data_IF_365042461826
#
_entry.id   IF_365042461826
#
_cell.length_a   1.000
_cell.length_b   1.000
_cell.length_c   1.000
_cell.angle_alpha   90.00
_cell.angle_beta   90.00
_cell.angle_gamma   90.00
#
_symmetry.space_group_name_H-M   'P 1'
#
loop_
_entity.id
_entity.type
_entity.pdbx_description
1 polymer ?
#
# COMPACT_ATOMS: atom_id res chain seq x y z
N UNK A 1 -42.26 -27.86 -0.30
CA UNK A 1 -41.38 -27.08 -1.40
C UNK A 1 -39.81 -26.73 -0.75
N UNK A 2 -39.74 -27.31 0.38
CA UNK A 2 -38.34 -27.63 1.37
C UNK A 2 -37.46 -27.75 0.59
N UNK A 3 -37.10 -29.04 0.31
CA UNK A 3 -36.35 -29.91 -0.54
C UNK A 3 -35.59 -29.27 -1.81
N UNK A 4 -36.47 -28.40 -2.05
CA UNK A 4 -35.57 -27.90 -3.74
C UNK A 4 -34.76 -26.68 -3.19
N UNK A 5 -35.09 -25.73 -2.30
CA UNK A 5 -34.61 -24.66 -1.31
C UNK A 5 -33.65 -25.05 -0.93
N UNK A 6 -33.29 -26.43 0.05
CA UNK A 6 -32.13 -26.73 0.44
C UNK A 6 -30.96 -27.57 -0.60
N UNK A 7 -31.55 -28.05 -1.37
CA UNK A 7 -31.09 -28.37 -2.84
C UNK A 7 -30.34 -27.19 -3.34
N UNK A 8 -31.14 -26.31 -3.92
CA UNK A 8 -29.90 -24.96 -4.34
C UNK A 8 -29.61 -24.36 -3.42
N UNK A 9 -29.45 -24.39 -2.31
CA UNK A 9 -28.42 -23.89 -1.11
C UNK A 9 -26.86 -24.70 -0.99
N UNK A 10 -27.36 -25.32 -0.98
CA UNK A 10 -25.95 -27.14 -0.86
C UNK A 10 -25.82 -27.05 -2.12
N UNK A 11 -26.12 -27.03 -3.28
CA UNK A 11 -25.44 -26.88 -4.69
C UNK A 11 -24.55 -25.34 -4.85
N UNK A 12 -25.33 -24.27 -4.19
CA UNK A 12 -24.87 -23.44 -4.12
C UNK A 12 -23.15 -23.02 -3.33
N UNK A 13 -23.42 -23.52 -2.14
CA UNK A 13 -22.28 -23.89 -1.29
C UNK A 13 -21.31 -24.81 -1.50
N UNK A 14 -21.42 -26.00 -2.06
CA UNK A 14 -20.29 -26.61 -2.78
C UNK A 14 -20.38 -26.07 -4.08
N UNK A 15 -20.63 -25.09 -4.89
CA UNK A 15 -19.84 -24.78 -6.08
C UNK A 15 -18.82 -23.52 -5.59
N UNK A 16 -19.37 -22.71 -4.35
CA UNK A 16 -18.31 -21.85 -3.42
C UNK A 16 -17.62 -22.48 -2.99
N UNK A 17 -17.56 -23.35 -2.01
CA UNK A 17 -16.86 -24.26 -1.29
C UNK A 17 -15.46 -24.85 -2.43
N UNK A 18 -15.88 -25.22 -3.83
CA UNK A 18 -15.43 -25.91 -4.37
C UNK A 18 -14.10 -24.28 -5.41
N UNK A 19 -15.00 -23.34 -5.66
CA UNK A 19 -14.14 -22.47 -6.24
C UNK A 19 -13.00 -21.63 -5.49
N UNK A 20 -13.60 -21.81 -4.12
CA UNK A 20 -12.84 -21.56 -3.26
C UNK A 20 -11.09 -22.15 -2.67
N UNK A 21 -11.75 -24.17 -2.68
CA UNK A 21 -10.73 -24.79 -2.89
C UNK A 21 -9.92 -24.63 -4.47
N UNK A 22 -10.01 -24.62 -5.27
CA UNK A 22 -9.53 -24.42 -6.62
C UNK A 22 -8.62 -23.28 -6.57
N UNK A 23 -9.17 -22.11 -6.41
CA UNK A 23 -8.32 -20.69 -5.99
C UNK A 23 -7.17 -21.26 -4.91
N UNK A 24 -7.37 -21.37 -3.50
CA UNK A 24 -6.54 -22.36 -2.65
C UNK A 24 -5.31 -22.64 -3.20
N UNK A 25 -5.51 -24.08 -3.95
CA UNK A 25 -5.03 -24.68 -4.62
C UNK A 25 -3.85 -24.31 -5.92
N UNK A 26 -4.67 -23.13 -6.43
CA UNK A 26 -3.55 -22.30 -7.37
C UNK A 26 -3.09 -20.27 -6.66
N UNK A 27 -3.08 -21.04 -5.54
CA UNK A 27 -2.84 -19.71 -5.05
C UNK A 27 -1.33 -18.53 -5.47
N UNK A 28 -0.41 -18.68 -6.00
CA UNK A 28 0.06 -18.18 -6.92
C UNK A 28 -0.46 -17.45 -8.29
N UNK A 29 -1.37 -17.87 -8.83
CA UNK A 29 -2.31 -17.18 -9.60
C UNK A 29 -2.98 -16.23 -9.12
N UNK A 30 -3.81 -16.79 -7.76
CA UNK A 30 -4.47 -15.51 -7.49
C UNK A 30 -3.90 -14.09 -6.88
N UNK A 31 -2.54 -14.54 -6.26
CA UNK A 31 -1.48 -13.31 -6.07
C UNK A 31 -1.42 -12.41 -7.50
N UNK A 32 -0.55 -13.62 -8.22
CA UNK A 32 -0.59 -12.58 -9.58
C UNK A 32 -1.54 -11.93 -10.23
N UNK A 33 -2.63 -12.28 -10.05
CA UNK A 33 -4.12 -11.72 -10.87
C UNK A 33 -4.12 -10.43 -10.29
N UNK A 34 -3.96 -11.04 -8.70
CA UNK A 34 -4.50 -9.22 -8.03
C UNK A 34 -3.50 -8.29 -7.81
N UNK A 35 -1.99 -8.75 -8.32
CA UNK A 35 -0.92 -8.05 -8.23
C UNK A 35 -0.92 -7.19 -9.44
N UNK A 36 -1.76 -7.59 -11.07
CA UNK A 36 -1.74 -7.57 -11.95
C UNK A 36 -3.13 -6.75 -12.20
N UNK A 37 -3.76 -6.60 -11.15
CA UNK A 37 -4.80 -5.28 -11.05
C UNK A 37 -4.34 -4.01 -9.96
N UNK A 38 -3.38 -4.09 -9.32
CA UNK A 38 -2.69 -3.17 -8.57
C UNK A 38 -2.10 -1.94 -9.31
N UNK A 39 -0.88 -3.08 -10.44
CA UNK A 39 -0.27 -2.53 -11.36
C UNK A 39 -1.25 -1.86 -12.40
N UNK A 40 -1.86 -2.09 -12.98
CA UNK A 40 -3.05 -1.65 -14.04
C UNK A 40 -3.89 -0.38 -13.36
N UNK A 41 -3.97 -0.30 -12.66
CA UNK A 41 -4.58 0.54 -11.64
C UNK A 41 -3.79 1.52 -11.73
N UNK A 42 -2.08 1.07 -11.44
CA UNK A 42 -0.85 2.36 -11.34
C UNK A 42 -0.79 2.56 -12.31
N UNK A 43 -0.97 2.06 -13.85
CA UNK A 43 -0.35 2.31 -15.35
C UNK A 43 -1.68 2.78 -15.95
N UNK A 44 -2.94 3.14 -15.10
CA UNK A 44 -4.23 3.53 -15.98
C UNK A 44 -3.64 5.21 -16.38
N UNK A 45 -3.84 5.75 -15.20
CA UNK A 45 -3.82 7.63 -15.44
C UNK A 45 -2.81 7.72 -17.20
N UNK A 46 -2.32 7.27 -17.04
CA UNK A 46 -0.90 6.99 -18.41
C UNK A 46 -1.76 6.46 -19.52
N UNK A 47 -2.54 5.53 -19.84
CA UNK A 47 -3.20 4.66 -20.73
C UNK A 47 -4.45 5.67 -20.50
N UNK A 48 -5.32 5.89 -19.57
CA UNK A 48 -6.28 7.22 -20.10
C UNK A 48 -5.98 8.63 -20.41
N UNK A 49 -4.71 8.88 -19.98
CA UNK A 49 -3.80 10.33 -20.78
C UNK A 49 -3.64 9.55 -22.35
N UNK A 50 -3.56 9.06 -22.75
CA UNK A 50 -3.35 8.55 -24.05
C UNK A 50 -4.89 8.32 -24.96
N UNK A 51 -5.76 8.10 -24.44
CA UNK A 51 -6.97 7.91 -25.05
C UNK A 51 -7.44 9.42 -25.68
N UNK A 52 -8.09 9.55 -26.75
CA UNK A 52 -8.13 10.32 -27.62
C UNK A 52 -7.26 11.62 -27.93
N UNK A 53 -5.84 11.24 -27.82
CA UNK A 53 -4.98 12.08 -28.29
C UNK A 53 -4.36 11.49 -29.63
N UNK A 54 -3.76 12.96 -30.67
CA UNK A 54 -3.50 12.54 -31.82
C UNK A 54 -2.57 11.37 -32.18
N UNK A 55 -2.41 10.58 -33.08
CA UNK A 55 -1.27 9.98 -33.53
C UNK A 55 -0.30 9.94 -33.05
N UNK A 56 0.38 11.36 -33.40
CA UNK A 56 1.78 12.02 -33.44
C UNK A 56 1.69 11.84 -31.72
N UNK A 57 1.26 12.73 -30.92
CA UNK A 57 1.29 13.07 -29.23
C UNK A 57 1.03 11.31 -28.74
N UNK A 58 0.40 10.17 -29.43
CA UNK A 58 0.91 9.02 -28.47
C UNK A 58 1.95 8.57 -28.94
N UNK A 59 2.57 8.24 -29.76
CA UNK A 59 4.23 8.30 -30.57
C UNK A 59 5.26 9.01 -29.60
N UNK A 60 4.62 10.41 -29.42
CA UNK A 60 5.63 11.03 -28.65
C UNK A 60 5.52 10.84 -26.45
N UNK A 61 4.25 10.77 -26.34
CA UNK A 61 4.06 10.16 -24.71
C UNK A 61 4.66 8.35 -25.01
N UNK A 62 4.56 7.51 -25.94
CA UNK A 62 5.12 6.59 -25.66
C UNK A 62 6.57 6.53 -25.43
N UNK A 63 7.58 7.02 -26.33
CA UNK A 63 8.89 7.53 -26.85
C UNK A 63 8.96 8.23 -25.08
N UNK A 64 8.18 9.06 -24.54
CA UNK A 64 8.91 9.72 -23.74
C UNK A 64 8.69 8.59 -22.36
N UNK A 65 8.05 8.26 -22.64
CA UNK A 65 7.50 7.09 -21.33
C UNK A 65 9.20 5.74 -21.60
N UNK A 66 9.16 5.47 -22.66
CA UNK A 66 10.71 4.82 -23.02
C UNK A 66 11.93 5.48 -22.50
N UNK A 67 11.81 6.71 -22.91
CA UNK A 67 12.88 7.32 -22.45
C UNK A 67 13.00 6.92 -20.67
N UNK A 68 12.04 7.36 -20.51
CA UNK A 68 11.85 7.33 -18.82
C UNK A 68 11.94 6.33 -18.29
N UNK A 69 11.86 5.26 -18.63
CA UNK A 69 12.11 3.60 -18.71
C UNK A 69 13.83 3.24 -18.44
N UNK A 70 14.00 3.77 -19.39
CA UNK A 70 15.54 4.09 -20.10
C UNK A 70 16.33 4.28 -19.32
N UNK A 71 16.49 6.03 -19.04
CA UNK A 71 16.59 6.14 -17.74
C UNK A 71 16.73 5.49 -16.54
N UNK A 72 15.50 5.14 -16.00
CA UNK A 72 15.34 4.64 -14.81
C UNK A 72 16.19 3.02 -14.66
N UNK A 73 16.25 2.22 -16.07
CA UNK A 73 17.12 0.91 -16.28
C UNK A 73 18.53 1.60 -15.77
N UNK A 74 19.10 2.60 -16.69
CA UNK A 74 20.43 3.21 -16.58
C UNK A 74 20.69 3.56 -15.16
N UNK A 75 20.14 4.27 -14.36
CA UNK A 75 19.97 4.44 -13.12
C UNK A 75 20.19 3.84 -12.24
N UNK A 76 19.18 2.42 -12.08
CA UNK A 76 19.80 1.32 -11.43
C UNK A 76 20.61 -0.11 -11.74
N UNK A 77 20.87 -0.08 -13.42
CA UNK A 77 22.49 -0.44 -13.91
C UNK A 77 23.47 0.53 -12.80
N UNK A 78 23.40 1.47 -12.82
CA UNK A 78 24.83 2.03 -12.27
C UNK A 78 24.76 1.51 -10.59
N UNK A 79 23.42 1.73 -9.70
CA UNK A 79 23.27 1.15 -8.43
C UNK A 79 23.36 -0.35 -8.45
N UNK A 80 23.40 -1.00 -9.61
CA UNK A 80 23.45 -2.32 -8.86
C UNK A 80 24.97 -2.74 -9.40
N UNK A 81 25.88 -2.01 -10.02
CA UNK A 81 26.97 -2.29 -10.02
C UNK A 81 28.32 -1.52 -8.86
N UNK A 82 27.18 -0.40 -8.29
CA UNK A 82 27.81 -0.03 -6.63
C UNK A 82 27.37 -0.83 -5.63
N UNK A 83 25.79 -1.75 -6.02
CA UNK A 83 25.68 -2.64 -4.75
C UNK A 83 26.61 -3.60 -4.91
N UNK A 84 27.23 -4.29 -6.38
CA UNK A 84 27.84 -5.84 -6.26
C UNK A 84 28.93 -5.50 -5.53
N UNK A 85 29.47 -4.38 -5.46
CA UNK A 85 30.98 -3.92 -4.97
C UNK A 85 30.70 -3.80 -3.48
N UNK A 86 29.91 -2.73 -2.81
CA UNK A 86 28.94 -2.99 -1.45
C UNK A 86 29.03 -4.44 -1.27
N UNK A 87 28.28 -5.02 -1.46
CA UNK A 87 27.85 -6.56 -1.08
C UNK A 87 29.10 -6.92 -1.41
N UNK A 88 30.14 -7.29 -1.90
CA UNK A 88 31.52 -8.36 -2.18
C UNK A 88 32.91 -7.44 -1.04
N UNK A 89 32.41 -6.59 -0.57
CA UNK A 89 32.78 -5.36 0.83
C UNK A 89 32.59 -5.99 1.92
N UNK A 90 31.09 -5.84 2.10
CA UNK A 90 30.55 -6.38 3.20
C UNK A 90 31.27 -8.12 3.79
N UNK A 91 31.20 -8.91 2.56
CA UNK A 91 31.13 -10.07 2.43
C UNK A 91 32.34 -10.34 2.77
N UNK A 92 33.77 -9.86 2.29
CA UNK A 92 35.03 -9.43 2.95
C UNK A 92 34.95 -9.53 4.26
N UNK A 93 34.28 -8.36 4.73
CA UNK A 93 34.40 -7.47 6.07
C UNK A 93 33.54 -8.72 6.92
N UNK A 94 33.10 -9.29 6.71
CA UNK A 94 31.91 -10.29 7.47
C UNK A 94 33.20 -11.79 7.83
N UNK A 95 33.90 -11.89 6.55
CA UNK A 95 34.57 -13.35 7.00
C UNK A 95 36.04 -12.98 7.30
N UNK A 96 36.50 -11.52 7.63
CA UNK A 96 37.78 -11.48 8.15
C UNK A 96 37.13 -10.96 9.59
N UNK A 97 36.23 -10.81 10.18
CA UNK A 97 35.69 -10.41 11.51
C UNK A 97 35.69 -11.44 12.48
N UNK A 98 36.87 -11.43 13.36
CA UNK A 98 37.05 -12.46 14.34
C UNK A 98 36.09 -12.28 15.71
N UNK A 99 35.68 -11.33 16.05
CA UNK A 99 34.45 -11.11 17.14
C UNK A 99 33.34 -10.19 16.50
N UNK A 100 32.10 -10.48 17.65
CA UNK A 100 31.41 -9.67 16.80
C UNK A 100 31.61 -7.83 17.65
N UNK A 101 31.25 -6.88 17.35
CA UNK A 101 31.50 -5.69 17.96
C UNK A 101 30.00 -5.16 18.52
N UNK A 102 29.90 -5.20 19.89
CA UNK A 102 28.32 -5.26 20.19
C UNK A 102 28.91 -3.92 21.29
N UNK A 103 27.97 -2.91 21.07
CA UNK A 103 28.01 -1.41 22.08
C UNK A 103 27.75 -2.18 23.38
N UNK A 104 28.60 -0.72 24.57
CA UNK A 104 28.53 -1.28 25.52
C UNK A 104 26.79 -1.59 26.45
N UNK A 105 26.20 -0.71 25.78
CA UNK A 105 24.70 -0.53 26.39
C UNK A 105 24.40 -2.15 26.05
N UNK A 106 24.89 -2.83 25.12
CA UNK A 106 24.09 -4.22 24.81
C UNK A 106 24.89 -5.18 25.30
N UNK A 107 26.15 -4.80 25.86
CA UNK A 107 26.84 -6.22 26.69
C UNK A 107 26.72 -5.95 28.25
N UNK A 108 25.57 -5.20 28.51
CA UNK A 108 25.01 -5.04 29.81
C UNK A 108 23.69 -5.77 29.80
N UNK A 109 23.05 -6.02 28.51
CA UNK A 109 21.64 -6.48 28.72
C UNK A 109 22.11 -8.03 28.70
N UNK A 110 22.06 -8.60 30.10
CA UNK A 110 22.55 -9.96 30.22
C UNK A 110 22.18 -11.06 28.98
N UNK A 111 21.40 -10.93 28.14
CA UNK A 111 20.86 -11.97 27.19
C UNK A 111 21.80 -11.44 26.04
N UNK A 112 22.62 -10.67 25.97
CA UNK A 112 23.50 -10.83 24.76
C UNK A 112 24.94 -11.06 25.27
N UNK A 113 24.85 -11.41 25.96
CA UNK A 113 26.16 -12.32 26.54
C UNK A 113 26.34 -13.65 26.68
N UNK A 114 24.61 -14.17 26.80
CA UNK A 114 24.03 -15.65 26.75
C UNK A 114 24.26 -15.73 24.92
N UNK A 115 24.08 -14.85 24.36
CA UNK A 115 23.86 -14.91 23.09
C UNK A 115 25.09 -15.33 22.42
N UNK A 116 26.16 -14.08 22.73
CA UNK A 116 27.67 -14.08 22.23
C UNK A 116 28.11 -15.73 22.62
N UNK A 117 27.91 -16.06 23.88
CA UNK A 117 28.71 -17.75 24.13
C UNK A 117 28.34 -18.76 23.44
N UNK A 118 26.79 -18.05 22.68
CA UNK A 118 26.20 -19.88 21.89
C UNK A 118 26.84 -19.72 20.19
N UNK A 119 26.97 -17.85 19.72
CA UNK A 119 27.31 -17.51 18.55
C UNK A 119 28.87 -17.69 18.36
N UNK A 120 29.09 -18.13 17.24
CA UNK A 120 30.52 -18.74 16.99
C UNK A 120 31.21 -17.15 16.28
N UNK A 121 32.03 -17.00 16.23
CA UNK A 121 33.02 -15.82 15.61
C UNK A 121 32.03 -15.84 14.11
N UNK A 122 31.75 -14.67 13.66
CA UNK A 122 31.37 -13.94 12.23
C UNK A 122 32.02 -14.55 11.24
N UNK A 123 33.47 -14.22 11.24
CA UNK A 123 34.41 -14.86 10.31
C UNK A 123 34.22 -16.85 10.20
N UNK A 124 34.11 -17.27 11.61
CA UNK A 124 33.83 -19.24 11.52
C UNK A 124 32.45 -18.80 10.88
N UNK A 125 31.39 -18.17 11.46
CA UNK A 125 29.85 -18.90 10.76
C UNK A 125 30.10 -18.34 9.44
N UNK A 126 30.87 -17.74 8.78
CA UNK A 126 31.10 -17.52 7.34
C UNK A 126 31.95 -18.75 6.68
N UNK A 127 32.99 -19.43 7.66
CA UNK A 127 34.00 -20.09 6.72
C UNK A 127 33.14 -21.48 7.04
N UNK A 128 32.25 -21.90 8.36
CA UNK A 128 31.55 -23.02 8.13
C UNK A 128 30.20 -22.58 7.12
N UNK A 129 29.97 -21.50 6.68
CA UNK A 129 28.55 -21.38 5.74
C UNK A 129 29.51 -21.55 4.02
N UNK A 130 30.49 -21.24 4.12
CA UNK A 130 31.31 -21.14 2.67
C UNK A 130 32.28 -22.41 2.32
N UNK A 131 33.12 -22.83 3.77
CA UNK A 131 33.65 -24.20 3.58
C UNK A 131 33.25 -25.49 3.50
N UNK A 132 32.55 -25.57 4.47
CA UNK A 132 32.24 -26.87 5.37
C UNK A 132 30.22 -26.48 4.60
N UNK A 133 30.47 -25.53 4.34
CA UNK A 133 28.56 -25.31 4.09
C UNK A 133 28.21 -25.11 2.34
N UNK A 134 29.22 -25.26 1.64
CA UNK A 134 28.65 -26.25 0.41
C UNK A 134 27.24 -27.06 0.43
N UNK A 135 26.79 -27.11 1.64
CA UNK A 135 25.74 -27.97 1.84
C UNK A 135 24.28 -26.96 2.73
N UNK A 136 24.81 -26.12 2.99
CA UNK A 136 24.50 -24.97 3.53
C UNK A 136 23.81 -23.56 3.00
N UNK A 137 24.89 -22.96 1.98
CA UNK A 137 25.02 -21.91 1.13
C UNK A 137 24.31 -22.52 -0.37
N UNK A 138 24.86 -23.68 -0.52
CA UNK A 138 24.39 -23.72 -2.21
C UNK A 138 22.61 -24.02 -2.16
N UNK A 139 22.04 -24.76 -0.99
CA UNK A 139 20.51 -24.69 -1.37
C UNK A 139 20.43 -23.38 -1.12
N UNK A 140 20.67 -22.51 -0.34
CA UNK A 140 19.75 -21.18 -0.13
C UNK A 140 20.54 -20.40 -1.86
N UNK A 141 21.83 -20.52 -1.84
CA UNK A 141 22.22 -19.93 -2.99
C UNK A 141 21.29 -20.34 -4.82
N UNK A 142 21.02 -21.78 -4.39
CA UNK A 142 19.86 -22.30 -5.53
C UNK A 142 18.33 -22.05 -5.57
N UNK A 143 18.15 -21.77 -4.04
CA UNK A 143 16.88 -21.31 -4.11
C UNK A 143 16.60 -19.81 -4.33
N UNK A 144 17.71 -18.80 -4.02
CA UNK A 144 17.34 -17.51 -4.41
C UNK A 144 17.73 -17.39 -5.94
N UNK A 145 18.06 -18.21 -6.57
CA UNK A 145 18.30 -18.43 -7.87
C UNK A 145 16.93 -18.95 -8.43
N UNK A 146 16.44 -20.10 -8.13
CA UNK A 146 15.05 -20.66 -8.36
C UNK A 146 13.92 -19.71 -8.29
N UNK A 147 14.26 -19.16 -7.20
CA UNK A 147 13.45 -17.84 -6.63
C UNK A 147 13.18 -16.75 -7.66
N UNK A 148 14.23 -16.31 -8.27
CA UNK A 148 14.98 -15.13 -9.02
C UNK A 148 13.85 -15.36 -10.56
N UNK A 149 14.27 -16.91 -10.73
CA UNK A 149 13.46 -17.08 -12.05
C UNK A 149 12.29 -17.38 -11.94
N UNK A 150 11.92 -17.68 -10.72
CA UNK A 150 9.63 -17.60 -10.49
C UNK A 150 9.69 -15.96 -10.04
N UNK A 151 10.38 -15.29 -9.35
CA UNK A 151 9.67 -13.85 -9.32
C UNK A 151 9.96 -13.41 -11.17
N UNK A 152 10.96 -13.52 -11.70
CA UNK A 152 10.81 -12.94 -12.94
C UNK A 152 9.85 -13.29 -13.70
N UNK A 153 9.63 -14.65 -14.03
CA UNK A 153 8.40 -15.00 -14.80
C UNK A 153 7.04 -14.70 -14.32
N UNK A 154 6.86 -14.59 -12.70
CA UNK A 154 5.96 -13.68 -12.12
C UNK A 154 5.60 -12.96 -12.61
N UNK A 155 6.45 -11.76 -12.67
CA UNK A 155 6.52 -10.70 -12.82
C UNK A 155 6.12 -10.31 -14.40
N UNK A 156 6.85 -11.45 -15.81
CA UNK A 156 6.21 -10.63 -16.68
C UNK A 156 4.52 -10.90 -16.89
N UNK A 157 4.55 -12.30 -15.67
CA UNK A 157 2.92 -12.65 -16.13
C UNK A 157 2.35 -11.73 -15.57
N UNK A 158 2.50 -10.75 -14.64
CA UNK A 158 1.88 -9.77 -14.00
C UNK A 158 1.50 -8.56 -14.48
N UNK A 159 2.63 -8.46 -15.53
CA UNK A 159 2.57 -7.01 -16.33
C UNK A 159 1.95 -7.52 -17.85
N UNK A 160 1.97 -8.67 -18.01
CA UNK A 160 1.10 -8.89 -19.31
C UNK A 160 -0.30 -8.78 -18.77
N UNK A 161 -0.97 -9.55 -18.11
CA UNK A 161 -2.50 -9.15 -17.31
C UNK A 161 -2.58 -7.97 -17.17
N UNK A 162 -2.12 -7.08 -15.97
CA UNK A 162 -1.76 -5.59 -15.86
C UNK A 162 -2.13 -4.87 -17.39
N UNK A 163 -1.60 -4.88 -18.46
CA UNK A 163 -1.74 -4.71 -20.07
C UNK A 163 -2.84 -5.32 -20.53
N UNK A 164 -3.45 -5.81 -20.63
CA UNK A 164 -4.34 -6.56 -21.05
C UNK A 164 -5.64 -6.06 -20.25
N UNK A 165 -5.56 -6.34 -18.90
CA UNK A 165 -6.53 -5.88 -18.19
C UNK A 165 -6.73 -3.83 -18.58
N UNK A 166 -5.85 -3.53 -18.45
CA UNK A 166 -6.16 -1.86 -18.51
C UNK A 166 -6.45 -1.84 -20.23
N UNK A 167 -5.96 -1.95 -20.86
CA UNK A 167 -6.53 -1.96 -22.37
C UNK A 167 -8.09 -2.65 -22.75
N UNK A 168 -8.25 -3.44 -21.86
CA UNK A 168 -9.71 -4.26 -22.08
C UNK A 168 -10.87 -3.93 -20.96
N UNK A 169 -10.36 -2.89 -20.18
CA UNK A 169 -11.70 -2.58 -18.99
C UNK A 169 -12.77 -2.11 -19.35
N UNK A 170 -13.30 -1.54 -20.13
CA UNK A 170 -15.00 -2.16 -20.94
C UNK A 170 -15.48 -3.49 -21.09
N UNK A 171 -14.62 -4.48 -21.66
CA UNK A 171 -14.97 -5.44 -21.76
C UNK A 171 -15.58 -5.99 -20.69
N UNK A 172 -14.17 -5.75 -19.56
CA UNK A 172 -14.35 -6.58 -18.60
C UNK A 172 -15.81 -6.20 -17.41
N UNK A 173 -15.49 -5.12 -17.36
CA UNK A 173 -16.39 -4.14 -16.37
C UNK A 173 -18.39 -4.82 -17.08
N UNK A 174 -18.35 -4.63 -18.30
CA UNK A 174 -19.47 -5.16 -18.85
C UNK A 174 -19.60 -7.18 -18.62
N UNK A 175 -18.65 -7.56 -18.75
CA UNK A 175 -18.68 -9.28 -18.20
C UNK A 175 -19.24 -9.26 -17.09
N UNK A 176 -18.43 -9.02 -15.89
CA UNK A 176 -18.63 -9.19 -14.38
C UNK A 176 -20.33 -8.42 -14.01
N UNK A 177 -20.46 -6.71 -14.98
CA UNK A 177 -21.56 -6.32 -14.18
C UNK A 177 -22.92 -7.37 -14.53
N UNK A 178 -22.67 -7.74 -16.13
CA UNK A 178 -23.44 -8.81 -16.46
C UNK A 178 -24.18 -9.62 -15.48
N UNK A 179 -23.42 -10.27 -14.55
CA UNK A 179 -23.64 -11.38 -13.31
C UNK A 179 -24.60 -10.64 -12.51
N UNK A 180 -24.77 -9.00 -12.10
CA UNK A 180 -25.59 -8.40 -11.65
C UNK A 180 -26.71 -7.70 -12.00
N UNK A 181 -27.73 -7.89 -10.99
CA UNK A 181 -29.21 -7.15 -11.39
C UNK A 181 -29.20 -5.97 -12.26
N UNK A 182 -29.99 -5.11 -13.27
CA UNK A 182 -29.88 -3.90 -13.47
C UNK A 182 -29.26 -2.99 -12.49
N UNK A 183 -30.12 -3.12 -11.10
CA UNK A 183 -30.49 -1.96 -9.73
C UNK A 183 -28.86 -1.91 -9.68
N UNK A 184 -28.08 -3.31 -9.27
CA UNK A 184 -26.82 -3.33 -8.60
C UNK A 184 -25.71 -3.19 -9.83
N UNK A 185 -25.89 -2.81 -11.05
CA UNK A 185 -24.78 -2.93 -12.15
C UNK A 185 -23.99 -1.32 -11.67
N UNK A 186 -25.20 -0.52 -11.60
CA UNK A 186 -24.44 0.84 -11.37
C UNK A 186 -23.65 1.07 -10.29
N UNK A 187 -24.24 0.80 -8.90
CA UNK A 187 -23.16 0.84 -7.87
C UNK A 187 -22.58 -0.33 -7.67
N UNK A 188 -21.90 -1.09 -7.99
CA UNK A 188 -20.77 -2.51 -8.13
C UNK A 188 -19.73 -1.40 -9.01
N UNK A 189 -20.21 -0.85 -10.46
CA UNK A 189 -19.48 -0.20 -11.30
C UNK A 189 -18.80 1.25 -10.48
N UNK A 190 -19.27 1.77 -10.00
CA UNK A 190 -19.29 2.94 -9.01
C UNK A 190 -18.04 2.61 -8.14
N UNK A 191 -18.22 1.48 -7.55
CA UNK A 191 -17.71 0.69 -5.97
C UNK A 191 -16.36 -0.06 -6.55
N UNK A 192 -16.38 -0.47 -7.78
CA UNK A 192 -15.19 -0.94 -8.65
C UNK A 192 -14.15 0.24 -9.24
N UNK A 193 -14.74 1.06 -9.80
CA UNK A 193 -13.93 2.71 -10.29
C UNK A 193 -13.12 3.36 -9.00
N UNK A 194 -13.66 3.35 -7.91
CA UNK A 194 -13.06 4.00 -6.34
C UNK A 194 -12.26 2.86 -6.01
N UNK A 195 -12.05 2.16 -6.13
CA UNK A 195 -10.70 0.77 -5.66
C UNK A 195 -10.40 0.65 -6.75
N UNK A 196 -10.35 0.82 -7.69
CA UNK A 196 -9.07 1.12 -8.86
C UNK A 196 -8.75 2.10 -8.66
N UNK A 197 -9.01 2.91 -8.65
CA UNK A 197 -8.49 4.40 -8.81
C UNK A 197 -7.65 4.53 -7.26
N UNK A 198 -8.21 4.40 -6.35
CA UNK A 198 -7.78 3.87 -4.76
C UNK A 198 -6.42 2.87 -4.61
N UNK A 199 -6.43 2.05 -5.16
CA UNK A 199 -5.47 0.77 -5.42
C UNK A 199 -4.49 1.56 -6.67
N UNK A 200 -4.44 2.45 -7.45
CA UNK A 200 -3.61 3.08 -8.63
C UNK A 200 -3.18 4.49 -7.74
N UNK A 201 -3.55 4.95 -7.08
CA UNK A 201 -2.86 6.07 -6.27
C UNK A 201 -2.13 5.61 -4.76
N UNK A 202 -2.23 4.64 -4.28
CA UNK A 202 -1.71 4.12 -3.30
C UNK A 202 -0.78 3.30 -4.56
N UNK A 203 -0.52 2.33 -4.87
CA UNK A 203 0.88 1.89 -5.49
C UNK A 203 1.50 3.05 -6.17
N UNK A 204 0.83 4.37 -6.69
CA UNK A 204 1.99 5.23 -7.47
C UNK A 204 2.72 6.05 -5.82
N UNK A 205 2.13 6.42 -4.70
CA UNK A 205 2.71 6.62 -3.71
C UNK A 205 3.85 5.63 -3.11
N UNK A 206 3.49 4.20 -3.23
CA UNK A 206 4.50 3.17 -2.79
C UNK A 206 5.47 3.23 -3.86
N UNK A 207 5.41 3.52 -4.81
CA UNK A 207 6.90 3.79 -5.88
C UNK A 207 7.75 4.89 -5.07
N UNK A 208 6.72 6.28 -4.89
CA UNK A 208 7.29 7.15 -5.15
C UNK A 208 8.11 7.06 -3.58
N UNK A 209 7.62 6.43 -2.65
CA UNK A 209 8.09 6.26 -1.31
C UNK A 209 9.41 5.89 -0.93
N UNK A 210 8.96 4.18 -2.01
CA UNK A 210 10.57 3.71 -2.25
C UNK A 210 11.86 4.36 -2.86
N UNK A 211 11.09 4.96 -4.28
CA UNK A 211 12.40 5.40 -4.52
C UNK A 211 13.39 6.64 -3.94
N UNK A 212 12.10 7.31 -3.28
CA UNK A 212 12.55 8.83 -2.44
C UNK A 212 13.56 8.40 -1.58
N UNK A 213 12.74 7.69 -0.82
CA UNK A 213 13.70 7.00 0.71
C UNK A 213 14.84 6.43 0.43
N UNK A 214 14.94 5.90 -0.98
CA UNK A 214 16.13 5.10 -1.09
C UNK A 214 17.26 6.12 -1.62
N UNK A 215 16.78 6.75 -2.58
CA UNK A 215 18.17 8.13 -2.83
C UNK A 215 18.30 9.02 -1.76
N UNK A 216 17.15 9.40 -1.06
CA UNK A 216 17.43 10.00 0.18
C UNK A 216 18.35 9.54 1.68
N UNK A 217 18.10 8.32 1.65
CA UNK A 217 19.25 7.67 2.57
C UNK A 217 20.73 7.45 2.11
N UNK A 218 20.71 6.85 0.80
CA UNK A 218 21.59 6.47 0.13
C UNK A 218 22.57 7.54 0.03
N UNK A 219 22.10 8.20 -0.26
CA UNK A 219 22.97 10.15 -0.79
C UNK A 219 23.15 10.04 1.16
N UNK A 220 22.14 10.36 1.86
CA UNK A 220 22.45 11.20 3.13
C UNK A 220 23.98 10.04 4.15
N UNK A 221 23.85 9.17 3.74
CA UNK A 221 24.80 7.87 4.36
C UNK A 221 26.10 8.04 3.37
N UNK A 222 25.85 8.46 2.12
CA UNK A 222 27.13 8.71 1.89
C UNK A 222 28.06 9.74 2.22
N UNK A 223 26.98 10.97 1.97
CA UNK A 223 27.99 12.03 2.64
C UNK A 223 28.47 11.88 4.28
N UNK A 224 28.10 10.87 4.85
CA UNK A 224 28.42 10.40 5.86
C UNK A 224 30.06 9.32 6.02
N UNK A 225 29.96 9.22 4.77
CA UNK A 225 31.09 8.42 4.37
C UNK A 225 30.78 6.94 4.48
N UNK A 226 29.73 6.44 4.82
CA UNK A 226 29.43 4.89 4.99
C UNK A 226 30.12 4.06 3.77
N UNK A 227 30.94 2.55 3.83
CA UNK A 227 31.37 2.18 2.80
C UNK A 227 30.40 1.57 2.22
N UNK A 228 28.75 1.47 2.68
CA UNK A 228 27.96 0.80 2.39
C UNK A 228 26.45 1.63 2.28
N UNK A 229 26.58 2.44 1.31
CA UNK A 229 25.58 3.70 1.01
C UNK A 229 24.45 3.23 0.07
N UNK A 230 24.45 2.52 -0.86
CA UNK A 230 23.49 1.98 -2.01
C UNK A 230 22.57 0.52 -1.07
N UNK A 231 23.45 0.15 -0.61
CA UNK A 231 23.01 -1.36 0.10
C UNK A 231 22.29 -0.82 1.49
N UNK A 232 22.53 -0.09 2.14
CA UNK A 232 21.91 0.52 3.34
C UNK A 232 20.60 1.43 2.87
N UNK A 233 20.91 2.17 1.63
CA UNK A 233 19.75 3.20 1.59
C UNK A 233 18.63 2.03 0.93
N UNK A 234 19.02 0.80 -0.10
CA UNK A 234 17.96 0.10 -0.22
C UNK A 234 17.91 -0.85 1.01
N UNK A 235 18.04 -1.28 1.48
CA UNK A 235 17.57 -2.30 2.60
C UNK A 235 16.65 -1.38 3.75
N UNK A 236 16.76 0.14 3.70
CA UNK A 236 16.50 0.83 4.66
C UNK A 236 14.85 1.17 4.09
N UNK A 237 14.82 0.87 2.67
CA UNK A 237 13.93 1.34 1.57
C UNK A 237 12.55 0.85 1.59
N UNK A 238 13.41 -0.39 1.71
CA UNK A 238 12.51 -1.96 1.78
C UNK A 238 12.03 -2.04 3.01
N UNK A 239 12.47 -2.11 3.76
CA UNK A 239 12.07 -2.25 5.56
C UNK A 239 10.78 -1.21 5.75
N UNK A 240 11.30 0.12 4.64
CA UNK A 240 10.26 1.54 5.14
C UNK A 240 8.89 1.53 4.33
N UNK A 241 8.75 -0.08 3.59
CA UNK A 241 7.65 -0.47 2.84
C UNK A 241 6.49 -1.12 3.49
N UNK A 242 6.71 -1.70 4.76
CA UNK A 242 6.54 -2.38 5.69
C UNK A 242 5.42 -1.43 6.63
N UNK A 243 4.23 -1.20 6.52
CA UNK A 243 3.38 -0.42 7.20
C UNK A 243 3.83 -0.61 9.22
N UNK A 244 4.12 0.42 9.62
CA UNK A 244 4.07 0.16 11.15
C UNK A 244 5.56 -0.23 11.83
N UNK A 245 5.83 -1.21 11.02
CA UNK A 245 7.29 -2.13 11.76
C UNK A 245 8.21 -1.27 10.82
N UNK A 246 8.05 -0.43 10.01
CA UNK A 246 8.97 -0.14 8.55
C UNK A 246 10.39 0.73 8.97
N UNK A 247 9.40 1.43 10.07
CA UNK A 247 10.81 2.38 10.94
C UNK A 247 11.38 1.69 11.62
N UNK A 248 11.05 0.81 12.70
CA UNK A 248 11.50 -0.23 13.47
C UNK A 248 12.60 -1.25 13.00
N UNK A 249 12.47 -1.77 11.68
CA UNK A 249 13.06 -2.38 10.90
C UNK A 249 14.23 -1.88 10.34
N UNK A 250 13.62 -0.31 9.52
CA UNK A 250 14.82 0.43 8.88
C UNK A 250 16.49 0.86 9.93
N UNK A 251 15.75 0.60 11.15
CA UNK A 251 16.59 1.00 12.12
C UNK A 251 17.64 0.15 12.55
N UNK A 252 17.19 -1.31 12.59
CA UNK A 252 17.66 -2.48 13.02
C UNK A 252 18.24 -3.31 11.91
N UNK A 253 18.34 -2.80 10.46
CA UNK A 253 19.18 -3.00 9.54
C UNK A 253 19.98 -2.10 9.47
N UNK A 254 19.95 -0.80 9.81
CA UNK A 254 21.26 0.27 9.89
C UNK A 254 21.68 0.20 11.01
N UNK A 255 21.22 -0.53 12.31
CA UNK A 255 22.46 -0.48 13.50
C UNK A 255 22.96 -1.89 12.98
N UNK A 256 22.56 -3.08 12.40
CA UNK A 256 23.63 -4.02 12.12
C UNK A 256 24.40 -4.09 11.17
N UNK A 257 23.87 -3.27 10.16
CA UNK A 257 25.03 -2.84 9.22
C UNK A 257 26.04 -1.54 9.17
N UNK A 258 25.45 -0.68 10.44
CA UNK A 258 26.94 0.32 11.55
C UNK A 258 27.87 -0.59 12.00
N UNK A 259 27.02 -1.33 12.87
CA UNK A 259 28.43 -2.16 13.44
C UNK A 259 29.02 -2.80 13.17
N UNK A 260 28.51 -3.74 11.80
CA UNK A 260 29.88 -4.15 11.11
C UNK A 260 30.89 -3.21 10.30
N UNK A 261 30.36 -2.00 10.21
CA UNK A 261 31.32 -0.63 9.98
C UNK A 261 32.28 -0.22 10.85
N UNK A 262 31.86 -0.02 11.75
CA UNK A 262 32.38 0.76 13.29
C UNK A 262 31.50 1.02 14.11
N UNK A 263 32.13 0.68 15.58
CA UNK A 263 31.89 0.61 16.74
C UNK A 263 31.51 2.40 17.16
N UNK A 264 32.51 3.25 16.99
CA UNK A 264 32.46 4.54 17.29
C UNK A 264 31.41 5.44 16.19
N UNK A 265 31.23 4.80 14.88
CA UNK A 265 30.50 5.66 13.42
C UNK A 265 28.71 5.31 13.31
N UNK A 266 28.15 3.80 14.23
CA UNK A 266 26.88 2.97 14.00
C UNK A 266 26.44 4.36 14.69
N UNK A 267 26.24 5.43 15.89
CA UNK A 267 25.27 6.09 16.44
C UNK A 267 25.08 7.16 15.63
N UNK A 268 26.03 7.31 14.79
CA UNK A 268 25.72 8.55 13.76
C UNK A 268 25.03 8.22 12.31
N UNK A 269 25.02 7.11 11.68
CA UNK A 269 24.48 6.17 10.89
C UNK A 269 22.91 6.20 11.53
N UNK A 270 22.77 5.74 12.35
CA UNK A 270 21.72 5.76 13.15
C UNK A 270 20.67 6.77 13.33
N UNK A 271 21.49 7.11 13.73
CA UNK A 271 20.66 9.34 13.96
C UNK A 271 20.72 9.99 12.83
N UNK A 272 20.89 9.23 11.60
CA UNK A 272 21.22 9.89 10.00
C UNK A 272 20.05 9.33 9.98
N UNK A 273 19.79 8.43 9.57
CA UNK A 273 18.72 7.37 9.23
C UNK A 273 17.66 7.72 9.58
N UNK A 274 17.78 8.08 10.96
CA UNK A 274 16.11 7.76 11.88
C UNK A 274 15.83 9.78 11.84
N UNK A 275 16.69 10.60 11.25
CA UNK A 275 16.18 11.52 11.23
C UNK A 275 15.75 12.22 10.01
N UNK A 276 16.19 11.55 8.93
CA UNK A 276 15.42 11.22 7.15
C UNK A 276 13.90 10.99 7.17
N UNK A 277 14.37 9.66 7.40
CA UNK A 277 13.16 8.60 7.83
C UNK A 277 11.84 9.86 8.31
N UNK A 278 12.29 10.47 9.85
CA UNK A 278 11.36 11.45 10.53
C UNK A 278 11.20 12.70 9.62
N UNK A 279 11.62 13.26 8.96
CA UNK A 279 11.50 14.29 8.44
C UNK A 279 10.51 13.94 6.81
N UNK A 280 10.95 13.07 6.13
CA UNK A 280 9.77 12.34 5.52
C UNK A 280 8.43 11.68 5.82
N UNK A 281 8.67 11.43 6.96
CA UNK A 281 7.29 11.11 8.03
C UNK A 281 6.54 12.50 8.15
N UNK A 282 7.16 13.59 8.53
CA UNK A 282 6.29 14.62 8.78
C UNK A 282 6.24 15.74 7.55
N UNK A 283 7.29 15.83 7.06
CA UNK A 283 6.87 16.64 5.70
C UNK A 283 6.49 16.34 4.89
N UNK A 284 6.97 15.37 4.22
CA UNK A 284 7.02 14.75 2.61
C UNK A 284 5.73 13.62 2.77
N UNK A 285 5.53 12.75 3.56
CA UNK A 285 4.40 11.42 3.40
C UNK A 285 2.88 12.24 3.54
N UNK A 286 2.51 13.56 4.35
CA UNK A 286 1.71 14.06 4.32
C UNK A 286 0.92 14.95 3.01
N UNK A 287 2.00 14.98 2.49
CA UNK A 287 1.35 16.19 1.24
C UNK A 287 1.78 15.81 0.06
N UNK A 288 2.07 14.62 -0.25
CA UNK A 288 2.24 13.27 -1.19
C UNK A 288 0.80 12.20 -0.56
N UNK A 289 0.25 11.94 0.04
CA UNK A 289 -0.59 11.07 0.97
C UNK A 289 -1.50 11.98 1.59
N UNK A 290 -2.78 12.44 1.20
CA UNK A 290 -3.67 12.94 1.86
C UNK A 290 -4.68 11.68 2.44
N UNK A 291 -4.83 12.17 3.35
CA UNK A 291 -6.18 10.48 4.27
C UNK A 291 -6.98 10.31 3.57
N UNK A 292 -7.01 8.93 2.36
CA UNK A 292 -7.80 8.87 1.80
C UNK A 292 -7.88 7.64 2.24
N UNK A 293 -7.67 6.71 3.33
CA UNK A 293 -7.61 5.19 3.47
C UNK A 293 -7.02 5.13 5.02
N UNK A 294 -7.89 5.80 5.59
CA UNK A 294 -7.98 6.20 7.05
C UNK A 294 -8.44 5.13 8.09
N UNK A 295 -7.99 3.63 8.23
CA UNK A 295 -8.28 2.79 9.03
C UNK A 295 -6.90 1.68 9.02
N UNK A 296 -5.56 2.26 9.64
CA UNK A 296 -4.63 2.02 10.19
C UNK A 296 -5.03 0.59 10.91
N UNK A 297 -6.00 0.52 11.54
CA UNK A 297 -6.39 -0.47 12.63
C UNK A 297 -6.96 -1.55 11.57
N UNK A 298 -7.35 -1.70 10.66
CA UNK A 298 -8.02 -2.44 9.08
C UNK A 298 -6.94 -3.04 8.40
N UNK A 299 -5.68 -1.97 8.02
CA UNK A 299 -4.70 -2.58 7.38
C UNK A 299 -3.68 -3.26 9.19
N UNK A 300 -3.69 -3.00 9.95
CA UNK A 300 -2.70 -3.76 10.66
C UNK A 300 -3.39 -5.66 11.57
N UNK A 301 -5.29 -5.28 11.43
CA UNK A 301 -5.92 -6.88 10.78
C UNK A 301 -5.16 -7.61 10.45
N UNK A 302 -6.12 -6.64 9.09
CA UNK A 302 -5.73 -7.71 8.12
C UNK A 302 -4.08 -8.12 8.01
N UNK A 303 -3.04 -7.58 8.10
CA UNK A 303 -1.38 -8.16 8.26
C UNK A 303 -1.27 -8.97 9.21
N UNK A 304 -1.83 -9.28 10.26
CA UNK A 304 -2.17 -10.13 11.21
C UNK A 304 -2.59 -11.34 10.80
N UNK A 305 -4.23 -11.10 10.13
CA UNK A 305 -4.88 -12.77 9.71
C UNK A 305 -4.09 -12.77 8.34
N UNK A 306 -3.72 -12.27 7.47
CA UNK A 306 -3.49 -12.78 5.98
C UNK A 306 -1.85 -13.56 6.62
N UNK A 307 -0.85 -12.70 7.59
CA UNK A 307 0.41 -13.03 8.15
C UNK A 307 0.56 -14.66 8.53
N UNK A 308 -0.43 -14.83 9.32
CA UNK A 308 -1.01 -16.06 9.88
C UNK A 308 -1.71 -17.34 9.35
N UNK A 309 -2.64 -16.87 8.65
CA UNK A 309 -3.08 -17.79 8.06
C UNK A 309 -2.81 -18.26 6.29
N UNK A 310 -2.19 -17.25 5.95
CA UNK A 310 -1.85 -17.16 4.26
C UNK A 310 -0.28 -17.65 4.28
N UNK A 311 0.32 -16.66 4.95
CA UNK A 311 2.32 -16.89 5.55
C UNK A 311 2.46 -15.45 4.92
N UNK A 312 3.37 -15.05 4.68
CA UNK A 312 4.32 -14.24 4.46
C UNK A 312 4.41 -13.65 2.63
N UNK A 313 4.10 -14.35 1.93
CA UNK A 313 3.85 -13.87 0.79
C UNK A 313 2.46 -13.18 0.27
N UNK A 314 1.67 -13.19 1.21
CA UNK A 314 0.27 -12.64 1.18
C UNK A 314 0.63 -11.59 1.25
N UNK A 315 1.55 -10.88 2.59
CA UNK A 315 1.66 -9.82 3.26
C UNK A 315 1.69 -8.44 2.60
N UNK A 316 2.36 -8.58 1.28
CA UNK A 316 2.07 -7.70 0.17
C UNK A 316 1.01 -7.04 -0.60
N UNK A 317 0.01 -8.23 -0.03
CA UNK A 317 -1.60 -7.69 -0.53
C UNK A 317 -2.28 -7.00 0.92
N UNK A 318 -1.92 -7.11 1.84
CA UNK A 318 -2.69 -6.75 2.71
C UNK A 318 -3.08 -5.38 2.76
N UNK A 319 -2.10 -4.56 2.62
CA UNK A 319 -2.70 -2.95 2.25
C UNK A 319 -3.55 -3.04 1.32
N UNK A 320 -3.36 -2.99 -0.12
CA UNK A 320 -4.32 -3.60 -0.99
C UNK A 320 -5.53 -3.87 -0.36
N UNK A 321 -5.60 -4.76 0.23
CA UNK A 321 -6.94 -5.51 0.40
C UNK A 321 -7.74 -4.49 1.37
N UNK A 322 -6.71 -4.34 2.38
CA UNK A 322 -7.98 -3.12 3.66
C UNK A 322 -8.17 -1.86 2.56
N UNK A 323 -7.85 -1.25 1.63
CA UNK A 323 -8.64 -0.02 0.92
C UNK A 323 -9.20 -0.79 0.41
N UNK A 324 -9.45 -1.60 -0.12
CA UNK A 324 -10.51 -2.65 -0.94
C UNK A 324 -11.84 -2.69 0.02
N UNK A 325 -11.36 -3.41 1.36
CA UNK A 325 -12.57 -3.49 2.25
C UNK A 325 -13.02 -2.36 2.84
N UNK A 326 -12.45 -1.66 3.15
CA UNK A 326 -12.49 0.00 3.62
C UNK A 326 -13.82 0.47 2.83
N UNK A 327 -13.45 1.03 1.45
CA UNK A 327 -13.98 1.27 0.00
C UNK A 327 -15.46 0.38 0.58
N UNK A 328 -15.37 -1.04 0.74
CA UNK A 328 -16.65 -1.74 0.00
C UNK A 328 -17.25 -1.19 1.60
N UNK A 329 -17.06 -1.11 2.38
CA UNK A 329 -17.76 -0.89 4.02
C UNK A 329 -18.40 0.63 3.96
N UNK A 330 -17.38 1.39 3.34
CA UNK A 330 -17.92 2.55 3.33
C UNK A 330 -19.21 2.90 2.25
N UNK A 331 -19.34 2.21 1.34
CA UNK A 331 -20.04 1.99 0.27
C UNK A 331 -21.41 1.30 1.22
N UNK A 332 -21.43 0.57 1.84
CA UNK A 332 -22.05 -0.47 2.58
C UNK A 332 -23.03 0.75 3.31
N UNK A 333 -22.19 1.52 4.45
CA UNK A 333 -22.37 2.07 5.99
C UNK A 333 -23.36 3.48 5.27
N UNK A 334 -22.76 3.91 4.59
CA UNK A 334 -23.72 5.36 3.45
C UNK A 334 -24.95 4.75 3.83
N UNK A 335 -25.59 3.32 3.20
CA UNK A 335 -26.51 2.82 3.00
C UNK A 335 -27.13 3.02 4.40
N UNK A 336 -26.65 2.79 5.72
CA UNK A 336 -27.46 2.50 7.12
C UNK A 336 -27.35 3.93 7.48
N UNK A 337 -26.54 4.88 6.88
CA UNK A 337 -26.57 6.31 7.42
C UNK A 337 -27.67 6.99 6.77
N UNK A 338 -27.64 6.80 5.72
CA UNK A 338 -29.08 7.70 4.63
C UNK A 338 -30.61 7.35 5.53
N UNK A 339 -30.61 6.36 6.51
CA UNK A 339 -31.52 5.89 7.42
C UNK A 339 -31.68 7.35 8.68
N UNK A 340 -30.69 8.10 8.72
CA UNK A 340 -31.17 9.65 8.93
C UNK A 340 -31.97 9.93 7.59
N UNK A 341 -33.45 10.18 8.00
CA UNK A 341 -34.31 10.75 6.78
C UNK A 341 -33.93 12.32 6.67
N UNK A 342 -33.09 12.71 5.70
CA UNK A 342 -33.29 14.38 5.76
C UNK A 342 -34.65 14.83 6.22
N UNK A 343 -35.10 15.07 7.08
CA UNK A 343 -36.64 15.43 7.48
C UNK A 343 -36.93 16.26 6.43
N UNK A 344 -38.15 15.97 5.37
CA UNK A 344 -38.42 15.82 4.35
C UNK A 344 -39.99 16.18 4.53
N UNK A 345 -40.74 17.33 4.26
CA UNK A 345 -41.78 17.73 4.76
C UNK A 345 -41.41 18.26 5.92
N UNK A 346 -43.25 18.29 6.62
CA UNK A 346 -43.25 19.83 7.71
C UNK A 346 -42.29 19.95 8.33
N UNK A 347 -41.41 19.12 9.19
CA UNK A 347 -40.50 18.97 10.07
C UNK A 347 -39.54 20.35 9.77
N UNK A 348 -38.73 19.76 8.15
CA UNK A 348 -37.83 20.75 8.38
C UNK A 348 -38.36 22.09 7.81
N UNK A 349 -39.68 22.14 7.34
CA UNK A 349 -39.78 24.16 7.46
C UNK A 349 -39.91 24.42 8.72
N UNK A 350 -40.63 24.21 9.48
CA UNK A 350 -40.04 24.27 10.87
C UNK A 350 -39.64 24.79 11.54
N UNK A 351 -38.05 23.77 11.65
CA UNK A 351 -36.78 23.69 11.78
C UNK A 351 -36.20 25.31 11.03
N UNK A 352 -36.48 25.66 9.89
CA UNK A 352 -35.91 26.46 9.22
C UNK A 352 -36.38 28.19 9.17
N UNK A 353 -37.66 27.80 9.85
CA UNK A 353 -38.89 29.02 10.22
C UNK A 353 -37.91 29.44 11.77
N UNK A 354 -37.62 28.44 12.34
CA UNK A 354 -37.02 28.66 13.65
C UNK A 354 -35.47 29.53 13.60
N UNK A 355 -34.76 28.85 12.94
CA UNK A 355 -33.56 29.24 12.73
C UNK A 355 -33.68 30.64 11.82
N UNK A 356 -34.38 31.05 11.16
CA UNK A 356 -34.66 32.49 10.61
C UNK A 356 -35.05 33.19 10.90
N UNK A 357 -36.34 32.86 12.29
CA UNK A 357 -36.75 33.74 13.00
C UNK A 357 -35.65 34.27 14.11
N UNK A 358 -34.78 33.08 14.85
CA UNK A 358 -33.80 33.59 15.92
C UNK A 358 -32.18 34.40 14.61
N UNK A 359 -31.96 34.31 13.62
CA UNK A 359 -31.15 34.59 13.05
C UNK A 359 -31.53 36.14 12.51
N UNK A 360 -32.45 36.70 12.52
CA UNK A 360 -33.60 37.76 12.45
C UNK A 360 -33.80 38.43 13.18
N UNK A 361 -33.63 37.82 14.76
CA UNK A 361 -34.17 38.66 16.34
C UNK A 361 -32.44 39.27 16.14
N UNK A 362 -31.19 38.45 15.81
CA UNK A 362 -30.06 38.83 16.53
C UNK A 362 -29.59 40.03 15.38
N UNK A 363 -30.48 40.84 14.32
CA UNK A 363 -29.90 41.29 13.60
C UNK A 363 -30.49 43.10 13.76
N UNK A 364 -29.59 44.37 13.89
CA UNK A 364 -30.04 45.73 14.10
C UNK A 364 -30.80 46.23 13.59
N UNK A 365 -30.99 46.05 12.42
CA UNK A 365 -31.83 46.00 11.32
C UNK A 365 -31.96 45.44 10.30
N UNK A 366 -33.13 44.82 10.07
CA UNK A 366 -33.54 43.90 9.12
C UNK A 366 -33.48 43.94 7.72
N UNK A 367 -33.26 43.64 6.52
CA UNK A 367 -33.29 43.91 4.87
C UNK A 367 -34.91 43.67 4.72
N UNK A 368 -35.44 43.92 4.42
CA UNK A 368 -37.07 44.39 3.72
C UNK A 368 -37.47 42.60 2.70
N UNK A 369 -36.07 42.40 2.30
CA UNK A 369 -36.31 40.53 1.22
C UNK A 369 -36.23 39.46 2.10
N UNK A 370 -35.62 39.72 3.79
CA UNK A 370 -35.87 38.61 4.71
C UNK A 370 -37.03 38.63 5.73
N UNK A 371 -38.08 39.87 5.76
CA UNK A 371 -39.13 39.65 6.60
C UNK A 371 -40.13 39.28 5.32
N UNK A 372 -39.81 39.67 3.92
CA UNK A 372 -40.88 38.92 2.93
C UNK A 372 -41.14 37.78 2.72
N UNK A 373 -39.85 37.10 3.01
CA UNK A 373 -39.38 35.45 2.98
C UNK A 373 -39.89 34.41 4.53
N UNK A 374 -39.40 35.33 5.05
CA UNK A 374 -40.60 35.03 6.71
C UNK A 374 -41.87 35.08 6.69
N UNK A 375 -42.23 35.54 6.29
CA UNK A 375 -43.77 35.83 5.91
C UNK A 375 -44.10 34.77 5.18
N UNK A 376 -43.30 34.56 4.40
CA UNK A 376 -44.15 33.73 3.17
C UNK A 376 -43.88 32.30 3.79
N UNK A 377 -43.08 32.13 4.42
CA UNK A 377 -42.99 30.69 4.88
C UNK A 377 -43.51 30.42 5.99
N UNK A 378 -43.80 31.43 6.76
CA UNK A 378 -44.99 31.49 8.06
C UNK A 378 -46.15 31.11 7.61
N UNK A 379 -47.07 31.30 6.43
CA UNK A 379 -48.32 31.24 5.67
C UNK A 379 -47.88 30.13 5.26
N UNK A 380 -46.83 29.61 4.55
CA UNK A 380 -46.55 27.92 4.04
C UNK A 380 -46.69 27.05 4.79
N UNK A 381 -46.62 27.47 6.82
CA UNK A 381 -46.18 26.62 7.39
C UNK A 381 -47.71 26.54 8.16
N UNK A 382 -48.14 27.44 7.93
CA UNK A 382 -49.92 27.32 8.43
C UNK A 382 -50.79 26.68 7.53
N UNK A 383 -50.50 27.18 6.17
CA UNK A 383 -51.46 26.46 5.45
C UNK A 383 -51.22 24.66 5.23
N UNK A 384 -49.95 24.19 5.69
CA UNK A 384 -49.61 22.74 5.95
C UNK A 384 -50.52 22.19 6.98
N UNK A 385 -49.89 23.16 7.80
CA UNK A 385 -50.33 22.35 9.24
C UNK A 385 -52.45 22.20 9.14
N UNK A 386 -53.24 23.10 8.34
CA UNK A 386 -53.99 23.14 8.27
C UNK A 386 -54.43 21.96 7.21
N UNK A 387 -53.54 21.27 6.76
CA UNK A 387 -53.59 19.99 5.98
C UNK A 387 -53.20 18.83 6.55
N UNK A 388 -52.56 18.73 7.87
CA UNK A 388 -52.32 18.05 8.71
C UNK A 388 -53.16 17.65 9.87
N UNK A 389 -53.94 18.48 10.56
CA UNK A 389 -55.31 18.29 11.17
C UNK A 389 -56.33 18.23 10.43
#
# INVERSE_FOLDING_TARGET
MDNKRAFTYAAAFSVVALTVFILWQVNEVVIYFLLSLVLGAIIRPFADYLKGKSRIQIILSIAGLLLVIAGLGYFLYLNMMRLSKEVNLMVNTISNLKRWFLPVWLERLGFARSLLELLPPPGELFDIATNDGGKILMPVLQNISTNLVTILSGLVVIIFLSIYWTGSQDRFERLWLSLLSVERRQKARTIWRQIDASLGDYGRFLLVKFFLTWILISVSVYYLRSPYPVLLGLVVALANLLPIIGIVLALLFTLAIGLLSSILFYPWLLACVFLVLTVLSMFVWPKLYQDKWDAPILRLLLLLIIGETMGLRWLILAPPLAITVQIIWNSLSTKLRKSSRPLMGFESLKLHQENLSQAIGDLESTPPALTNNLTRLNQLVEEANQYFD
#
